data_IF_354392241847
#
_entry.id   IF_354392241847
#
_cell.length_a   1.000
_cell.length_b   1.000
_cell.length_c   1.000
_cell.angle_alpha   90.00
_cell.angle_beta   90.00
_cell.angle_gamma   90.00
#
_symmetry.space_group_name_H-M   'P 1'
#
loop_
_entity.id
_entity.type
_entity.pdbx_description
1 polymer ?
#
# COMPACT_ATOMS: atom_id res chain seq x y z
N UNK A 1 14.27 -10.80 6.72
CA UNK A 1 13.60 -10.44 5.97
C UNK A 1 12.33 -9.71 6.32
N UNK A 2 11.74 -9.40 5.87
CA UNK A 2 10.01 -8.83 6.21
C UNK A 2 9.54 -9.59 7.45
N UNK A 3 8.22 -9.30 7.37
CA UNK A 3 7.34 -10.04 8.18
C UNK A 3 7.10 -11.55 7.88
N UNK A 4 6.67 -12.02 9.08
CA UNK A 4 6.84 -13.53 9.53
C UNK A 4 5.09 -13.73 8.58
N UNK A 5 5.95 -15.00 7.85
CA UNK A 5 4.52 -15.55 6.99
C UNK A 5 4.29 -17.02 7.15
N UNK A 6 2.96 -16.69 8.31
CA UNK A 6 2.36 -18.12 8.39
C UNK A 6 1.40 -18.85 7.98
N UNK A 7 2.37 -19.15 6.16
CA UNK A 7 2.19 -19.64 5.39
C UNK A 7 1.74 -20.86 5.62
N UNK A 8 0.39 -21.42 5.39
CA UNK A 8 0.07 -22.74 5.75
C UNK A 8 -1.24 -23.43 4.63
N UNK A 9 -0.98 -25.06 4.36
CA UNK A 9 -2.23 -25.37 3.53
C UNK A 9 -3.00 -26.30 5.31
N UNK A 10 -4.48 -25.47 4.98
CA UNK A 10 -5.04 -25.53 6.00
C UNK A 10 -5.67 -26.79 5.45
N UNK A 11 -6.67 -27.73 5.87
CA UNK A 11 -7.53 -28.28 5.48
C UNK A 11 -8.74 -27.97 5.84
N UNK A 12 -9.88 -28.24 4.81
CA UNK A 12 -11.08 -27.18 4.87
C UNK A 12 -11.45 -28.68 4.83
N UNK A 13 -12.81 -28.77 5.68
CA UNK A 13 -13.71 -29.81 5.77
C UNK A 13 -15.57 -28.95 5.04
N UNK A 14 -15.67 -29.58 3.66
CA UNK A 14 -16.92 -29.43 3.10
C UNK A 14 -17.65 -30.28 3.20
N UNK A 15 -19.14 -30.15 3.89
CA UNK A 15 -20.31 -30.60 3.65
C UNK A 15 -20.03 -32.45 3.22
N UNK A 16 -20.83 -32.82 2.73
CA UNK A 16 -20.39 -34.56 2.79
C UNK A 16 -19.31 -35.17 2.78
N UNK A 17 -18.26 -34.63 3.91
CA UNK A 17 -17.52 -34.80 4.59
C UNK A 17 -15.97 -34.93 3.39
N UNK A 18 -15.96 -34.18 2.05
CA UNK A 18 -14.72 -34.14 1.53
C UNK A 18 -13.77 -33.46 2.19
N UNK A 19 -12.45 -32.98 2.02
CA UNK A 19 -11.46 -32.44 2.40
C UNK A 19 -10.63 -31.62 1.54
N UNK A 20 -10.75 -30.60 1.79
CA UNK A 20 -9.99 -29.10 0.63
C UNK A 20 -8.89 -28.79 0.88
N UNK A 21 -7.90 -28.99 0.10
CA UNK A 21 -6.80 -27.91 0.99
C UNK A 21 -7.32 -26.74 -0.01
N UNK A 22 -7.03 -25.47 1.58
CA UNK A 22 -7.15 -24.21 1.17
C UNK A 22 -5.66 -23.40 0.99
N UNK A 23 -5.28 -22.59 0.08
CA UNK A 23 -3.75 -22.29 0.27
C UNK A 23 -4.11 -21.06 0.76
N UNK A 24 -3.50 -20.33 2.04
CA UNK A 24 -3.18 -19.31 2.57
C UNK A 24 -2.65 -18.24 1.85
N UNK A 25 -3.31 -17.31 0.26
CA UNK A 25 -2.70 -16.44 -0.57
C UNK A 25 -2.71 -15.26 0.03
N UNK A 26 -1.79 -14.32 0.43
CA UNK A 26 -1.62 -13.36 0.70
C UNK A 26 -1.11 -12.12 -0.16
N UNK A 27 -1.22 -11.15 -0.97
CA UNK A 27 -0.74 -9.97 -0.78
C UNK A 27 0.37 -9.44 -0.30
N UNK A 28 1.68 -10.23 -0.73
CA UNK A 28 3.11 -9.41 0.03
C UNK A 28 3.27 -7.96 -0.13
N UNK A 29 3.48 -7.58 -1.33
CA UNK A 29 3.63 -5.81 -1.80
C UNK A 29 3.66 -6.12 -3.07
N UNK A 30 3.48 -4.27 -3.50
CA UNK A 30 3.20 -4.08 -4.89
C UNK A 30 4.44 -2.98 -5.34
N UNK A 31 5.05 -3.33 -6.41
CA UNK A 31 6.38 -2.63 -6.65
C UNK A 31 5.77 -1.11 -7.21
N UNK A 32 6.44 0.08 -6.70
CA UNK A 32 5.82 1.14 -7.34
C UNK A 32 6.91 1.74 -7.67
N UNK A 33 7.20 2.22 -8.56
CA UNK A 33 8.34 2.69 -9.28
C UNK A 33 8.87 4.38 -8.90
N UNK A 34 9.72 4.69 -8.77
CA UNK A 34 10.07 5.91 -8.39
C UNK A 34 11.41 6.02 -8.65
N UNK A 35 11.72 7.78 -8.86
CA UNK A 35 12.72 8.18 -9.91
C UNK A 35 13.80 8.31 -8.61
N UNK A 36 13.62 8.24 -7.10
CA UNK A 36 14.66 8.78 -6.31
C UNK A 36 14.13 8.15 -5.04
N UNK A 37 14.92 7.23 -4.41
CA UNK A 37 14.60 6.40 -3.54
C UNK A 37 14.40 6.90 -2.19
N UNK A 38 14.97 8.44 -1.96
CA UNK A 38 15.29 9.01 -0.52
C UNK A 38 14.14 9.56 -0.23
N UNK A 39 14.17 10.37 -1.87
CA UNK A 39 12.82 11.44 -1.82
C UNK A 39 11.20 10.66 -1.72
N UNK A 40 11.14 9.61 -1.96
CA UNK A 40 9.82 8.91 -1.87
C UNK A 40 9.97 7.86 -1.06
N UNK A 41 10.94 7.73 -0.09
CA UNK A 41 10.69 7.03 1.52
C UNK A 41 10.37 8.28 2.31
N UNK A 42 10.73 9.46 2.28
CA UNK A 42 10.80 10.79 2.84
C UNK A 42 8.94 10.69 2.76
N UNK A 43 8.76 10.77 1.57
CA UNK A 43 7.27 11.46 0.75
C UNK A 43 6.71 10.21 2.05
N UNK A 44 6.76 8.93 1.73
CA UNK A 44 5.66 8.06 2.37
C UNK A 44 5.77 7.90 4.04
N UNK A 45 6.76 7.69 4.62
CA UNK A 45 7.13 7.73 6.05
C UNK A 45 7.09 8.86 6.75
N UNK A 46 7.09 10.06 6.01
CA UNK A 46 6.68 11.84 6.96
C UNK A 46 5.44 12.37 6.72
N UNK A 47 5.16 11.56 5.50
CA UNK A 47 4.11 12.52 4.74
C UNK A 47 2.60 11.31 4.61
N UNK A 48 2.67 10.23 4.26
CA UNK A 48 1.76 9.61 4.28
C UNK A 48 1.79 8.61 5.63
N UNK A 49 2.51 8.90 6.32
CA UNK A 49 2.95 7.57 7.75
C UNK A 49 3.00 6.32 7.54
N UNK A 50 3.80 5.65 6.20
CA UNK A 50 3.97 4.00 6.40
C UNK A 50 5.18 3.79 7.33
N UNK A 51 5.42 2.75 7.47
CA UNK A 51 6.14 2.29 7.89
C UNK A 51 7.31 1.54 7.06
N UNK A 52 8.44 2.15 7.79
CA UNK A 52 9.79 1.69 6.62
C UNK A 52 9.75 0.17 7.41
N UNK A 53 9.87 -0.97 7.19
CA UNK A 53 10.01 -2.36 7.38
C UNK A 53 11.69 -2.63 7.51
N UNK A 54 11.84 -2.14 5.90
CA UNK A 54 12.77 -2.76 5.32
C UNK A 54 13.47 -1.39 4.16
N UNK A 55 15.16 -1.39 4.36
CA UNK A 55 15.70 -0.80 3.58
C UNK A 55 17.34 -1.24 3.51
N UNK A 56 17.19 -1.21 2.25
CA UNK A 56 18.12 -2.64 2.31
C UNK A 56 18.96 -2.44 0.69
N UNK A 57 20.29 -2.38 0.69
CA UNK A 57 21.28 -2.41 -0.30
C UNK A 57 22.21 -3.59 -0.27
N UNK A 58 21.33 -4.10 -1.79
CA UNK A 58 21.66 -6.25 -1.62
C UNK A 58 22.70 -5.88 -3.25
N UNK A 59 23.84 -5.06 -3.31
CA UNK A 59 24.48 -4.75 -4.12
C UNK A 59 24.23 -4.92 -5.65
N UNK A 60 25.17 -5.31 -6.39
CA UNK A 60 25.15 -4.53 -7.66
C UNK A 60 24.16 -3.71 -8.07
N UNK A 61 24.07 -2.55 -7.26
CA UNK A 61 23.36 -0.84 -7.51
C UNK A 61 21.61 -1.84 -7.34
N UNK A 62 21.15 -2.40 -6.51
CA UNK A 62 19.90 -2.61 -6.16
C UNK A 62 19.68 -2.36 -4.99
N UNK A 63 18.65 -1.41 -4.90
CA UNK A 63 18.19 -0.83 -3.34
C UNK A 63 16.98 -1.41 -3.15
N UNK A 64 16.30 -2.35 -1.77
CA UNK A 64 14.89 -2.45 -1.54
C UNK A 64 14.84 -1.79 -0.66
N UNK A 65 13.34 -1.33 -0.67
CA UNK A 65 12.85 -0.19 0.64
C UNK A 65 11.37 -0.71 0.46
N UNK A 66 11.13 -1.45 1.95
CA UNK A 66 9.58 -1.83 1.77
C UNK A 66 9.05 -1.36 2.59
N UNK A 67 7.66 -0.48 2.37
CA UNK A 67 6.92 0.53 2.89
C UNK A 67 5.76 -0.44 3.92
N UNK A 68 5.03 0.02 4.76
CA UNK A 68 3.93 -0.98 5.03
C UNK A 68 2.72 0.24 5.93
N UNK A 69 1.63 0.95 5.12
CA UNK A 69 0.56 1.44 5.50
C UNK A 69 0.38 0.73 6.92
N UNK A 70 0.06 1.95 7.82
CA UNK A 70 -0.43 1.32 9.51
C UNK A 70 -1.53 0.32 9.35
N UNK A 71 -1.96 -0.86 10.10
CA UNK A 71 -3.01 -2.07 9.76
C UNK A 71 -2.89 -2.90 8.87
N UNK A 72 -1.93 -2.50 7.61
CA UNK A 72 -2.10 -3.13 6.33
C UNK A 72 -1.06 -4.22 6.57
N UNK A 73 -1.94 -5.22 5.71
CA UNK A 73 -0.80 -6.45 5.30
C UNK A 73 -0.15 -6.17 4.78
N UNK A 74 -0.76 -5.91 3.23
CA UNK A 74 -0.03 -5.40 2.34
C UNK A 74 1.14 -4.63 2.38
N UNK A 75 2.47 -4.65 1.48
CA UNK A 75 2.97 -3.47 1.45
C UNK A 75 3.50 -2.78 -0.25
N UNK A 76 3.71 -1.58 0.17
CA UNK A 76 4.69 -1.40 -1.30
C UNK A 76 5.94 -1.25 -1.32
N UNK A 77 6.83 -1.80 -2.28
CA UNK A 77 8.02 -1.57 -2.72
C UNK A 77 8.73 -0.98 -3.07
N UNK A 78 9.60 0.29 -3.04
CA UNK A 78 10.45 1.04 -3.74
C UNK A 78 11.88 1.23 -3.74
N UNK A 79 12.59 1.19 -4.49
CA UNK A 79 14.33 0.79 -4.67
C UNK A 79 14.44 1.56 -6.18
N UNK A 80 15.88 0.62 -6.18
CA UNK A 80 16.75 0.94 -7.43
C UNK A 80 17.05 -0.74 -7.86
N UNK A 81 16.99 -0.43 -9.79
CA UNK A 81 17.01 -1.81 -9.95
C UNK A 81 15.96 -2.76 -9.73
N UNK A 82 14.73 -2.53 -9.11
CA UNK A 82 13.36 -3.51 -9.22
C UNK A 82 12.90 -3.42 -10.39
N UNK A 83 12.81 -2.12 -10.76
CA UNK A 83 11.83 -3.00 -11.69
C UNK A 83 11.76 -2.00 -13.39
N UNK A 84 11.56 -2.10 -14.33
CA UNK A 84 11.58 -1.05 -15.38
C UNK A 84 10.23 -0.20 -15.42
N UNK A 85 9.89 -0.16 -15.11
CA UNK A 85 8.64 0.28 -14.72
C UNK A 85 8.92 2.16 -14.85
N UNK A 86 7.93 2.99 -15.68
CA UNK A 86 8.52 4.23 -15.78
C UNK A 86 8.06 4.99 -14.54
N UNK A 87 9.21 5.64 -13.84
CA UNK A 87 8.89 6.15 -12.28
C UNK A 87 7.13 6.92 -12.75
N UNK A 88 6.64 7.28 -11.48
CA UNK A 88 5.22 7.32 -11.30
C UNK A 88 3.82 7.40 -12.79
N UNK A 89 4.54 5.78 -12.60
CA UNK A 89 3.24 4.78 -13.85
C UNK A 89 2.15 4.17 -13.35
N UNK A 90 2.12 3.93 -12.03
CA UNK A 90 1.36 3.22 -11.29
C UNK A 90 0.27 4.08 -10.86
N UNK A 91 -1.09 3.56 -11.15
CA UNK A 91 -1.98 4.54 -10.62
C UNK A 91 -3.29 3.27 -10.42
N UNK A 92 -4.24 3.78 -9.10
CA UNK A 92 -4.97 2.83 -8.71
C UNK A 92 -4.57 2.30 -7.61
N UNK A 93 -3.83 2.49 -6.84
CA UNK A 93 -2.83 1.89 -5.42
C UNK A 93 -4.56 2.28 -4.78
N UNK A 94 -4.88 1.82 -3.38
CA UNK A 94 -6.01 2.14 -2.94
C UNK A 94 -5.89 1.64 -1.58
N UNK A 95 -6.10 3.00 -0.60
CA UNK A 95 -6.15 2.40 0.85
C UNK A 95 -7.88 2.84 1.45
N UNK A 96 -7.63 1.95 2.19
CA UNK A 96 -9.10 2.04 2.87
C UNK A 96 -8.96 2.71 4.35
N UNK A 97 -9.85 3.20 4.52
CA UNK A 97 -9.51 4.15 5.97
C UNK A 97 -11.25 3.97 6.84
N UNK A 98 -11.62 4.26 8.14
CA UNK A 98 -12.79 4.05 8.59
C UNK A 98 -13.55 5.27 8.50
N UNK A 99 -12.33 7.11 8.82
CA UNK A 99 -13.06 7.98 8.56
C UNK A 99 -11.95 8.92 6.95
N UNK A 100 -12.32 9.03 6.38
CA UNK A 100 -11.77 10.01 4.84
C UNK A 100 -11.76 11.47 5.20
N UNK A 101 -12.59 11.79 6.02
CA UNK A 101 -12.17 13.32 6.17
C UNK A 101 -11.62 13.16 7.45
N UNK A 102 -11.33 12.63 8.38
CA UNK A 102 -10.07 12.74 9.26
C UNK A 102 -8.86 11.92 8.60
N UNK A 103 -8.75 11.21 7.46
CA UNK A 103 -7.32 11.00 7.04
C UNK A 103 -6.70 12.09 5.91
N UNK A 104 -7.57 12.69 5.28
CA UNK A 104 -8.11 13.79 4.62
C UNK A 104 -7.42 15.23 5.34
N UNK A 105 -7.51 15.58 6.47
CA UNK A 105 -6.96 16.43 7.24
C UNK A 105 -5.92 16.31 8.01
N UNK A 106 -5.13 14.93 8.28
CA UNK A 106 -4.33 14.68 8.47
C UNK A 106 -2.79 14.61 7.15
N UNK A 107 -3.08 13.67 6.24
CA UNK A 107 -2.79 14.46 5.06
C UNK A 107 -2.29 16.01 4.98
N UNK A 108 -3.39 16.31 4.88
CA UNK A 108 -3.20 18.22 4.70
C UNK A 108 -1.93 18.45 6.08
N UNK A 109 -1.91 17.99 7.26
CA UNK A 109 -1.54 18.90 8.46
C UNK A 109 -0.09 18.40 7.71
N UNK A 110 0.39 16.90 7.35
CA UNK A 110 1.48 16.76 7.12
C UNK A 110 1.78 17.30 5.63
N UNK A 111 1.09 17.99 5.26
CA UNK A 111 1.50 18.96 3.50
C UNK A 111 1.26 18.08 2.45
N UNK A 112 1.22 17.15 2.33
CA UNK A 112 0.20 16.66 0.90
C UNK A 112 -0.69 17.16 0.30
N UNK A 113 -0.50 17.47 -0.80
CA UNK A 113 -1.38 18.19 -1.93
C UNK A 113 -2.55 16.92 -1.89
N UNK A 114 -3.91 16.63 -1.48
CA UNK A 114 -5.02 16.46 -1.43
C UNK A 114 -6.13 16.90 -1.49
N UNK A 115 -7.26 16.37 -2.72
CA UNK A 115 -8.25 17.32 -3.25
C UNK A 115 -9.32 16.58 -2.23
N UNK A 116 -10.52 17.56 -1.98
CA UNK A 116 -11.63 17.52 -1.55
C UNK A 116 -12.52 15.83 -1.69
N UNK A 117 -13.42 15.80 -0.48
CA UNK A 117 -13.64 14.50 -0.60
C UNK A 117 -14.63 14.70 -1.57
N UNK A 118 -14.81 13.26 -2.97
CA UNK A 118 -16.03 12.85 -3.49
C UNK A 118 -16.81 11.46 -2.40
N UNK A 119 -17.52 11.89 -2.97
CA UNK A 119 -18.62 10.57 -2.25
C UNK A 119 -19.41 10.09 -3.57
N UNK A 120 -19.65 8.69 -3.72
CA UNK A 120 -20.12 8.07 -4.71
C UNK A 120 -20.98 6.83 -4.07
N UNK A 121 -21.48 6.35 -4.91
CA UNK A 121 -22.59 4.98 -4.09
C UNK A 121 -21.68 4.29 -3.35
N UNK A 122 -20.52 3.68 -4.15
CA UNK A 122 -19.67 2.90 -3.51
C UNK A 122 -18.34 3.28 -2.72
N UNK A 123 -18.46 4.82 -1.96
CA UNK A 123 -18.08 5.09 -0.73
C UNK A 123 -17.46 6.65 -0.78
N UNK A 124 -16.24 7.01 -0.11
CA UNK A 124 -16.52 8.29 -0.21
C UNK A 124 -14.28 8.54 -0.50
N UNK A 125 -13.99 9.01 -1.34
CA UNK A 125 -12.64 9.12 -1.58
C UNK A 125 -12.10 10.26 -1.59
N UNK A 126 -10.67 10.39 -1.21
CA UNK A 126 -9.39 11.71 -1.82
C UNK A 126 -8.29 11.14 -2.35
N UNK A 127 -7.90 11.70 -3.09
CA UNK A 127 -6.46 11.30 -4.11
C UNK A 127 -5.86 12.13 -3.66
N UNK A 128 -4.75 11.21 -4.01
CA UNK A 128 -3.28 11.82 -3.77
C UNK A 128 -2.41 11.13 -4.67
N UNK A 129 -0.68 11.71 -4.80
CA UNK A 129 0.25 11.42 -5.41
C UNK A 129 1.32 11.73 -4.58
N UNK A 130 2.30 10.45 -5.45
CA UNK A 130 3.89 10.74 -4.33
C UNK A 130 4.62 11.43 -5.22
N UNK A 131 5.63 11.90 -4.90
CA UNK A 131 6.41 12.87 -5.91
C UNK A 131 7.04 12.31 -7.07
N UNK A 132 6.64 11.27 -7.79
CA UNK A 132 6.84 10.95 -9.01
C UNK A 132 5.62 10.85 -10.14
N UNK A 133 4.64 11.04 -9.08
CA UNK A 133 3.23 11.54 -9.86
C UNK A 133 2.34 9.53 -9.72
N UNK A 134 2.63 8.85 -8.94
CA UNK A 134 2.43 7.26 -8.57
C UNK A 134 0.67 7.56 -8.09
N UNK A 135 -0.46 7.35 -8.20
CA UNK A 135 -1.53 8.23 -7.90
C UNK A 135 -2.23 6.85 -6.72
N UNK A 136 -2.63 7.52 -6.00
CA UNK A 136 -3.18 6.69 -4.92
C UNK A 136 -4.72 7.03 -4.53
N UNK A 137 -5.71 6.72 -4.17
CA UNK A 137 -6.88 6.74 -4.14
C UNK A 137 -6.77 6.09 -2.19
N UNK A 138 -7.97 7.38 -1.37
CA UNK A 138 -7.89 6.37 0.00
C UNK A 138 -9.63 6.66 0.00
N UNK A 139 -10.02 5.35 0.26
CA UNK A 139 -11.30 5.19 0.34
C UNK A 139 -11.93 4.55 1.60
N UNK A 140 -13.10 5.42 2.11
CA UNK A 140 -13.97 5.19 3.21
C UNK A 140 -14.83 4.51 2.74
N UNK A 141 -15.50 3.22 2.96
CA UNK A 141 -16.93 2.27 2.88
C UNK A 141 -17.98 3.02 2.66
N UNK A 142 -19.14 2.97 2.49
CA UNK A 142 -20.36 3.11 2.38
C UNK A 142 -20.73 2.71 4.21
N UNK A 143 -21.38 3.29 4.53
CA UNK A 143 -21.94 3.02 6.27
C UNK A 143 -22.82 1.61 5.35
N UNK A 144 -23.02 0.36 6.30
CA UNK A 144 -23.43 -0.55 6.45
C UNK A 144 -24.90 -0.09 6.92
N UNK A 145 -26.29 -0.63 6.51
CA UNK A 145 -27.49 -0.78 7.05
C UNK A 145 -27.77 -1.63 7.27
#
# INVERSE_FOLDING_TARGET
MGRAWSSSIAPLQLGSGRVRLLLDWRLELVQVPVSDVDRAKAFYTEKAGFNADIDADVGNGIRFVQLTPPGSRASIAIGTGLSDMEPGSVRGLQLVVPDVEAARAELLERGVEVGEVQTFDWGSFVFFSDPDGNGWAVQQLPARS
#
